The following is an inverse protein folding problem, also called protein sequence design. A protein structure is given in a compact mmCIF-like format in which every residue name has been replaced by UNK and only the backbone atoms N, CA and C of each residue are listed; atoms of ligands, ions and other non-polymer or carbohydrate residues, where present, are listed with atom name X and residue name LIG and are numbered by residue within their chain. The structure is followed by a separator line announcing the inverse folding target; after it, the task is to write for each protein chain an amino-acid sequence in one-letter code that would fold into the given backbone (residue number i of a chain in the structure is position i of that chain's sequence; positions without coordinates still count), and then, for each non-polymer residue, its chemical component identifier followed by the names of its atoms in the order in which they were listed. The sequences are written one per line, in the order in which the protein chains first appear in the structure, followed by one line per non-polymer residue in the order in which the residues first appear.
data_IF_786584011291
#
_entry.id   IF_786584011291
#
_cell.length_a   1.000
_cell.length_b   1.000
_cell.length_c   1.000
_cell.angle_alpha   90.00
_cell.angle_beta   90.00
_cell.angle_gamma   90.00
#
_symmetry.space_group_name_H-M   'P 1'
#
loop_
_entity.id
_entity.type
_entity.pdbx_description
1 polymer ?
#
# COMPACT_ATOMS: atom_id res chain seq x y z
N UNK A 1 -8.66 -1.05 3.21
CA UNK A 1 -7.44 -0.74 3.99
C UNK A 1 -6.67 -0.28 2.27
N UNK A 2 -5.62 0.47 2.30
CA UNK A 2 -4.59 0.61 1.24
C UNK A 2 -3.90 -0.92 1.47
N UNK A 3 -2.95 -1.04 0.14
CA UNK A 3 -2.02 -1.91 0.26
C UNK A 3 -0.97 -1.86 -0.68
N UNK A 4 0.43 -1.91 -0.41
CA UNK A 4 1.58 -1.91 -1.36
C UNK A 4 2.09 -3.41 -1.63
N UNK A 5 1.93 -3.46 -2.66
CA UNK A 5 2.94 -4.86 -3.65
C UNK A 5 4.07 -4.57 -4.59
N UNK A 6 5.10 -4.82 -3.58
CA UNK A 6 6.51 -4.90 -4.35
C UNK A 6 6.77 -5.93 -5.21
N UNK A 7 7.02 -5.50 -6.70
CA UNK A 7 7.61 -6.57 -7.51
C UNK A 7 8.74 -6.80 -8.67
N UNK A 8 9.48 -7.38 -8.68
CA UNK A 8 10.93 -7.10 -9.10
C UNK A 8 10.61 -7.23 -10.93
N UNK A 9 11.52 -6.13 -11.12
CA UNK A 9 11.27 -5.55 -12.50
C UNK A 9 10.32 -4.06 -12.55
N UNK A 10 10.25 -3.68 -14.12
CA UNK A 10 9.88 -2.39 -14.55
C UNK A 10 8.59 -3.39 -15.30
N UNK A 11 7.21 -2.80 -14.69
CA UNK A 11 5.86 -2.66 -15.07
C UNK A 11 5.38 -1.42 -16.05
N UNK A 12 5.79 -2.02 -17.25
CA UNK A 12 5.30 -0.84 -18.48
C UNK A 12 4.30 -0.09 -18.32
N UNK A 13 3.96 1.27 -18.52
CA UNK A 13 2.46 1.63 -19.13
C UNK A 13 1.26 0.91 -19.65
N UNK A 14 1.53 0.11 -20.25
CA UNK A 14 0.63 -0.63 -20.50
C UNK A 14 0.03 -1.35 -19.42
N UNK A 15 -0.03 -2.00 -18.50
CA UNK A 15 -0.23 -2.70 -17.82
C UNK A 15 -1.13 -1.89 -16.36
N UNK A 16 -0.87 -0.90 -16.62
CA UNK A 16 -1.33 0.30 -15.83
C UNK A 16 -2.64 0.48 -15.70
N UNK A 17 -3.52 -0.13 -17.05
CA UNK A 17 -5.11 -0.40 -17.36
C UNK A 17 -5.49 -1.72 -16.98
N UNK A 18 -4.73 -2.64 -16.34
CA UNK A 18 -5.05 -4.14 -16.00
C UNK A 18 -4.55 -3.70 -14.34
N UNK A 19 -3.80 -2.51 -13.64
CA UNK A 19 -4.10 -2.47 -12.51
C UNK A 19 -5.20 -1.39 -11.92
N UNK A 20 -6.02 -1.35 -13.09
CA UNK A 20 -6.75 0.14 -12.68
C UNK A 20 -7.18 0.54 -11.29
N UNK A 21 -7.05 1.35 -10.64
CA UNK A 21 -7.42 2.06 -9.50
C UNK A 21 -6.09 2.08 -8.58
N UNK A 22 -4.60 1.27 -9.13
CA UNK A 22 -3.83 0.86 -8.03
C UNK A 22 -2.51 2.25 -8.54
N UNK A 23 -1.97 2.60 -8.37
CA UNK A 23 -0.68 3.80 -8.52
C UNK A 23 0.15 3.10 -8.75
N UNK A 24 0.91 2.62 -9.94
CA UNK A 24 1.87 2.19 -10.28
C UNK A 24 3.19 3.15 -10.55
N UNK A 25 4.32 2.72 -9.27
CA UNK A 25 5.46 3.67 -9.07
C UNK A 25 6.91 2.61 -9.50
N UNK A 26 7.71 2.89 -10.61
CA UNK A 26 8.88 2.32 -10.98
C UNK A 26 9.65 2.70 -9.70
N UNK A 27 11.01 1.97 -8.91
CA UNK A 27 11.46 2.33 -8.32
C UNK A 27 12.68 2.05 -8.98
N UNK A 28 13.97 3.55 -8.41
CA UNK A 28 15.15 3.43 -9.34
C UNK A 28 16.32 2.01 -9.10
N UNK A 29 15.82 1.28 -8.47
CA UNK A 29 16.50 -0.12 -8.06
C UNK A 29 15.87 -1.53 -8.83
N UNK A 30 14.97 -0.68 -9.92
CA UNK A 30 14.75 -1.74 -11.22
C UNK A 30 13.42 -2.57 -10.60
N UNK A 31 12.38 -2.04 -9.35
CA UNK A 31 11.28 -2.66 -9.47
C UNK A 31 10.33 -1.59 -9.71
N UNK A 32 8.90 -2.30 -8.88
CA UNK A 32 7.99 -1.93 -8.99
C UNK A 32 6.72 -1.81 -8.19
N UNK A 33 6.52 -0.52 -7.57
CA UNK A 33 5.52 -0.72 -6.40
C UNK A 33 4.40 -0.40 -7.17
N UNK A 34 2.96 -1.39 -6.53
CA UNK A 34 1.61 -1.37 -6.49
C UNK A 34 1.18 -0.39 -5.45
N UNK A 35 0.43 0.81 -5.42
CA UNK A 35 -0.27 0.94 -4.66
C UNK A 35 -1.45 1.33 -4.89
N UNK A 36 -2.63 0.82 -3.62
CA UNK A 36 -3.93 1.08 -4.06
C UNK A 36 -4.98 0.65 -2.78
N UNK A 37 -6.13 0.80 -3.01
CA UNK A 37 -7.55 0.73 -1.96
C UNK A 37 -7.98 -1.14 -2.24
N UNK A 38 -7.74 -1.97 -1.63
CA UNK A 38 -8.17 -2.96 -1.48
C UNK A 38 -9.40 -3.43 -1.02
N UNK A 39 -10.27 -3.68 -1.32
CA UNK A 39 -11.82 -3.77 -0.97
C UNK A 39 -12.16 -5.01 -0.15
N UNK A 40 -10.96 -6.27 -0.54
CA UNK A 40 -11.62 -7.60 0.40
C UNK A 40 -10.42 -7.95 0.31
N UNK A 41 -9.77 -9.25 0.86
CA UNK A 41 -8.82 -10.10 0.50
C UNK A 41 -8.44 -11.03 -0.85
N UNK A 42 -10.10 -11.11 -1.37
CA UNK A 42 -10.44 -11.80 -2.94
C UNK A 42 -9.67 -10.80 -3.84
N UNK A 43 -9.73 -9.47 -3.73
CA UNK A 43 -8.95 -8.80 -4.80
C UNK A 43 -7.64 -8.58 -4.59
N UNK A 44 -7.17 -8.47 -3.01
CA UNK A 44 -5.77 -8.83 -2.93
C UNK A 44 -5.15 -9.94 -3.70
N UNK A 45 -5.71 -11.29 -3.64
CA UNK A 45 -5.27 -12.60 -4.51
C UNK A 45 -5.85 -12.82 -5.88
N UNK A 46 -6.27 -11.76 -6.27
CA UNK A 46 -6.61 -10.88 -7.83
C UNK A 46 -5.06 -10.38 -8.37
N UNK A 47 -4.36 -9.60 -7.13
CA UNK A 47 -3.60 -8.81 -8.05
C UNK A 47 -2.48 -9.42 -7.69
N UNK A 48 -2.09 -10.07 -6.92
CA UNK A 48 -1.21 -11.06 -6.89
C UNK A 48 -1.03 -12.08 -8.37
N UNK A 49 -2.18 -12.79 -8.30
CA UNK A 49 -2.69 -13.76 -9.35
C UNK A 49 -2.39 -12.61 -11.02
N UNK A 50 -2.53 -11.74 -11.11
CA UNK A 50 -1.99 -11.24 -11.98
C UNK A 50 -0.30 -10.80 -11.95
N UNK A 51 0.02 -10.53 -11.17
CA UNK A 51 1.39 -10.14 -10.86
C UNK A 51 2.43 -11.94 -11.09
N UNK A 52 1.85 -12.78 -10.82
CA UNK A 52 2.33 -14.02 -11.40
C UNK A 52 1.90 -14.44 -12.88
N UNK A 53 1.14 -13.87 -13.13
CA UNK A 53 0.83 -14.11 -14.84
C UNK A 53 1.54 -13.29 -15.78
N UNK A 54 2.22 -12.21 -15.18
CA UNK A 54 2.48 -11.61 -15.56
C UNK A 54 4.86 -12.14 -15.59
N UNK A 55 4.91 -13.31 -14.91
CA UNK A 55 5.99 -14.08 -14.81
C UNK A 55 6.95 -13.34 -13.62
N UNK A 56 6.42 -12.16 -13.18
CA UNK A 56 7.46 -11.12 -12.66
C UNK A 56 7.38 -12.00 -10.96
N UNK A 57 8.58 -11.88 -10.06
CA UNK A 57 8.75 -12.28 -8.99
C UNK A 57 7.86 -11.10 -7.81
N UNK A 58 7.57 -11.67 -7.31
CA UNK A 58 6.64 -10.68 -5.76
C UNK A 58 8.20 -10.89 -4.82
N UNK A 59 8.20 -9.28 -4.19
CA UNK A 59 9.25 -9.09 -3.61
C UNK A 59 8.38 -8.71 -2.32
N UNK A 60 7.43 -8.20 -2.09
CA UNK A 60 6.61 -8.10 -0.78
C UNK A 60 5.38 -7.71 -1.03
N UNK A 61 4.38 -7.79 0.50
CA UNK A 61 3.27 -7.46 0.34
C UNK A 61 2.87 -6.88 1.70
N UNK A 62 2.54 -5.39 1.78
CA UNK A 62 1.99 -5.19 3.14
C UNK A 62 0.65 -4.17 3.04
N UNK A 63 0.17 -3.90 4.23
CA UNK A 63 -0.78 -2.74 4.12
C UNK A 63 0.08 -1.21 4.11
N UNK A 64 -0.25 -0.12 3.52
CA UNK A 64 0.35 0.60 3.56
C UNK A 64 -0.52 1.48 4.81
N UNK A 65 0.41 1.62 5.89
CA UNK A 65 -0.22 2.26 6.96
C UNK A 65 0.35 3.81 6.52
N UNK A 66 -1.46 4.12 6.45
CA UNK A 66 -1.17 5.68 6.52
C UNK A 66 -1.56 5.84 7.64
N UNK A 67 -0.07 7.02 8.12
CA UNK A 67 0.09 7.15 9.52
C UNK A 67 -1.41 7.58 10.20
N UNK A 68 -2.48 7.25 11.27
CA UNK A 68 -2.62 7.46 11.58
C UNK A 68 -1.85 8.54 13.11
N UNK A 69 -2.03 9.26 12.39
CA UNK A 69 -1.48 10.17 13.83
C UNK A 69 -2.76 10.17 14.55
N UNK A 70 -2.53 8.96 15.49
CA UNK A 70 -3.02 8.75 16.96
C UNK A 70 -1.82 10.03 17.77
N UNK A 71 -2.79 11.25 18.01
CA UNK A 71 -2.19 11.55 19.29
C UNK A 71 -2.14 10.62 20.03
N UNK A 72 -1.77 10.15 20.62
CA UNK A 72 -2.06 9.92 22.10
C UNK A 72 -2.03 10.88 23.13
N UNK A 73 -3.65 11.31 23.26
CA UNK A 73 -4.16 12.27 24.13
C UNK A 73 -3.01 12.13 25.03
N UNK A 74 -2.00 13.02 25.60
CA UNK A 74 -1.48 12.86 27.07
C UNK A 74 -2.46 14.30 27.82
N UNK A 75 -3.59 13.65 28.61
CA UNK A 75 -3.97 14.31 29.73
C UNK A 75 -3.84 15.73 29.90
N UNK A 76 -4.63 16.38 29.62
CA UNK A 76 -4.66 18.06 29.73
C UNK A 76 -5.68 17.83 31.08
N UNK A 77 -4.62 17.67 32.05
CA UNK A 77 -5.18 17.66 33.29
C UNK A 77 -5.51 18.94 33.98
N UNK A 78 -6.48 19.49 33.57
CA UNK A 78 -7.41 20.37 34.42
C UNK A 78 -7.27 19.94 35.61
N UNK A 79 -6.51 20.86 36.72
CA UNK A 79 -6.76 20.96 37.75
C UNK A 79 -6.50 22.43 38.25
N UNK A 80 -7.19 23.22 38.15
CA UNK A 80 -7.47 24.42 38.86
C UNK A 80 -8.32 23.72 39.92
N UNK A 81 -7.54 23.98 40.86
CA UNK A 81 -8.19 24.55 42.41
C UNK A 81 -7.65 25.26 43.27
N UNK A 82 -8.23 25.80 43.84
CA UNK A 82 -7.83 27.24 44.46
C UNK A 82 -7.45 26.64 45.82
N UNK A 83 -5.80 27.12 46.53
CA UNK A 83 -6.04 28.24 47.58
C UNK A 83 -4.38 28.52 48.02
#
# INVERSE_FOLDING_TARGET
MVYQIRIKGHLGSQWTDWFEGLTITLEEDGNTVLTGPVIDQSALHGLLKKVRDLGMPLVSVGPLEHGSSTTPGTDQADQSDVK
#
